data_IF_428496536145
#
_entry.id   IF_428496536145
#
_cell.length_a   1.000
_cell.length_b   1.000
_cell.length_c   1.000
_cell.angle_alpha   90.00
_cell.angle_beta   90.00
_cell.angle_gamma   90.00
#
_symmetry.space_group_name_H-M   'P 1'
#
loop_
_entity.id
_entity.type
_entity.pdbx_description
1 polymer ?
#
# COMPACT_ATOMS: atom_id res chain seq x y z
N UNK A 1 -40.17 -1.80 -18.45
CA UNK A 1 -39.41 -1.16 -17.43
C UNK A 1 -39.23 0.48 -18.78
N UNK A 2 -39.17 1.56 -18.19
CA UNK A 2 -38.86 2.86 -19.33
C UNK A 2 -37.41 2.76 -19.70
N UNK A 3 -37.00 3.41 -20.59
CA UNK A 3 -35.95 3.79 -20.99
C UNK A 3 -34.42 4.44 -20.47
N UNK A 4 -35.78 5.78 -19.95
CA UNK A 4 -35.02 6.48 -18.85
C UNK A 4 -34.91 6.19 -17.20
N UNK A 5 -35.56 4.94 -16.85
CA UNK A 5 -35.55 4.22 -15.58
C UNK A 5 -34.01 2.87 -16.16
N UNK A 6 -33.53 2.38 -17.33
CA UNK A 6 -32.59 1.42 -17.42
C UNK A 6 -31.22 2.69 -17.63
N UNK A 7 -31.88 3.86 -17.98
CA UNK A 7 -30.72 5.22 -18.28
C UNK A 7 -29.91 5.41 -16.78
N UNK A 8 -30.57 5.52 -15.81
CA UNK A 8 -30.44 5.60 -14.00
C UNK A 8 -30.12 4.99 -13.61
N UNK A 9 -30.35 3.10 -13.77
CA UNK A 9 -29.46 2.29 -13.29
C UNK A 9 -28.09 2.14 -13.31
N UNK A 10 -28.40 2.27 -15.05
CA UNK A 10 -26.71 2.07 -15.74
C UNK A 10 -25.82 2.97 -15.06
N UNK A 11 -26.56 4.53 -15.02
CA UNK A 11 -25.91 5.01 -14.03
C UNK A 11 -25.50 4.99 -12.66
N UNK A 12 -26.42 4.85 -12.13
CA UNK A 12 -26.00 4.23 -10.45
C UNK A 12 -25.20 2.97 -10.46
N UNK A 13 -24.80 2.39 -10.99
CA UNK A 13 -24.55 0.94 -11.38
C UNK A 13 -22.76 1.61 -11.02
N UNK A 14 -22.50 2.69 -12.44
CA UNK A 14 -21.17 2.98 -12.56
C UNK A 14 -20.92 3.88 -11.40
N UNK A 15 -21.64 4.28 -10.57
CA UNK A 15 -21.35 5.38 -9.12
C UNK A 15 -21.03 4.36 -8.42
N UNK A 16 -21.44 3.33 -8.24
CA UNK A 16 -21.13 1.98 -7.06
C UNK A 16 -20.06 1.62 -7.39
N UNK A 17 -19.04 1.71 -8.71
CA UNK A 17 -17.55 0.83 -8.62
C UNK A 17 -16.84 1.17 -7.48
N UNK A 18 -16.97 0.25 -6.84
CA UNK A 18 -16.32 0.07 -5.25
C UNK A 18 -15.16 -0.16 -5.10
N UNK A 19 -14.53 0.79 -4.97
CA UNK A 19 -12.77 1.24 -5.04
C UNK A 19 -12.77 -0.23 -3.35
N UNK A 20 -12.28 -1.25 -3.94
CA UNK A 20 -11.88 -2.14 -3.08
C UNK A 20 -10.82 -2.11 -2.24
N UNK A 21 -11.07 -1.30 -0.85
CA UNK A 21 -10.23 -1.57 0.04
C UNK A 21 -10.33 -2.56 0.67
N UNK A 22 -8.62 -3.03 0.56
CA UNK A 22 -8.19 -4.08 1.30
C UNK A 22 -7.40 -3.96 2.13
N UNK A 23 -6.99 -5.09 3.46
CA UNK A 23 -6.09 -4.71 4.42
C UNK A 23 -5.37 -6.02 4.97
N UNK A 24 -4.24 -5.98 4.88
CA UNK A 24 -4.26 -7.37 5.59
C UNK A 24 -2.87 -7.22 6.93
N UNK A 25 -2.85 -7.91 7.76
CA UNK A 25 -1.89 -8.03 8.85
C UNK A 25 -1.12 -9.05 8.62
N UNK A 26 0.17 -8.91 9.21
CA UNK A 26 1.44 -10.10 9.08
C UNK A 26 2.07 -9.89 10.56
N UNK A 27 1.75 -11.04 11.07
CA UNK A 27 2.96 -11.44 12.08
C UNK A 27 4.56 -11.08 11.83
N UNK A 28 5.06 -10.28 12.54
CA UNK A 28 6.34 -9.82 12.62
C UNK A 28 7.08 -11.29 12.81
N UNK A 29 7.63 -12.16 12.26
CA UNK A 29 8.74 -13.26 13.09
C UNK A 29 10.31 -13.11 12.58
N UNK A 30 10.81 -12.86 13.54
CA UNK A 30 12.46 -12.21 13.95
C UNK A 30 13.35 -13.10 12.64
N UNK A 31 14.45 -12.37 11.82
CA UNK A 31 14.94 -12.57 10.97
C UNK A 31 13.87 -13.03 9.49
N UNK A 32 12.88 -12.58 9.44
CA UNK A 32 12.02 -12.99 8.28
C UNK A 32 11.83 -12.01 7.38
N UNK A 33 11.96 -11.85 6.13
CA UNK A 33 11.78 -10.87 5.05
C UNK A 33 10.10 -10.87 4.62
N UNK A 34 9.81 -9.98 5.15
CA UNK A 34 7.96 -9.96 4.57
C UNK A 34 7.94 -9.72 3.19
N UNK A 35 6.88 -10.46 2.66
CA UNK A 35 6.38 -9.63 1.09
C UNK A 35 5.48 -9.11 1.19
N UNK A 36 5.44 -7.26 0.61
CA UNK A 36 4.59 -7.14 0.78
C UNK A 36 4.15 -6.91 -0.88
N UNK A 37 2.62 -6.55 -1.18
CA UNK A 37 1.79 -6.27 -2.13
C UNK A 37 1.34 -4.71 -1.99
N UNK A 38 1.95 -4.04 -3.18
CA UNK A 38 1.28 -2.27 -3.28
C UNK A 38 0.50 -2.27 -3.97
N UNK A 39 -0.41 -0.91 -4.07
CA UNK A 39 -1.18 -1.00 -4.72
C UNK A 39 -0.62 -0.06 -6.26
N UNK A 40 -1.08 -0.16 -7.58
CA UNK A 40 -0.31 0.51 -9.15
C UNK A 40 -1.18 1.64 -9.17
N UNK A 41 -2.46 1.84 -8.23
CA UNK A 41 -3.11 2.96 -8.15
C UNK A 41 -3.57 4.37 -7.21
N UNK A 42 -2.74 4.07 -6.47
CA UNK A 42 -2.37 4.78 -5.42
C UNK A 42 -1.45 4.96 -4.63
N UNK A 43 -1.35 5.21 -3.09
CA UNK A 43 -0.27 5.06 -2.35
C UNK A 43 -1.47 3.84 -1.11
N UNK A 44 -0.26 2.99 -1.05
CA UNK A 44 -0.46 1.79 0.60
C UNK A 44 0.52 2.30 1.67
N UNK A 45 -0.90 2.12 2.65
CA UNK A 45 -0.05 2.35 3.72
C UNK A 45 0.25 1.12 4.59
N UNK A 46 1.55 1.54 5.14
CA UNK A 46 1.89 0.39 5.77
C UNK A 46 1.60 1.19 7.36
N UNK A 47 1.99 0.38 8.83
CA UNK A 47 1.83 0.41 10.00
C UNK A 47 2.36 -0.71 10.38
N UNK A 48 3.37 -0.21 11.78
CA UNK A 48 3.79 -1.36 12.71
C UNK A 48 2.49 -1.05 14.09
N UNK A 49 2.04 -2.34 14.55
CA UNK A 49 0.84 -2.15 15.04
C UNK A 49 1.54 -1.42 17.15
N UNK A 50 0.74 -0.77 17.09
CA UNK A 50 1.23 -0.03 18.70
C UNK A 50 2.49 0.64 18.90
N UNK A 51 3.40 1.24 17.51
CA UNK A 51 4.64 1.72 17.16
C UNK A 51 4.39 2.62 16.37
N UNK A 52 4.59 3.50 16.27
CA UNK A 52 4.71 4.72 15.28
C UNK A 52 6.31 4.43 14.49
N UNK A 53 6.24 4.63 12.94
CA UNK A 53 7.43 4.46 12.13
C UNK A 53 7.83 5.85 12.52
N UNK A 54 9.41 5.85 12.85
CA UNK A 54 9.99 7.02 12.82
C UNK A 54 10.92 7.28 11.78
N UNK A 55 11.12 6.28 11.24
CA UNK A 55 12.63 6.19 10.05
C UNK A 55 12.29 4.80 8.97
N UNK A 56 13.18 4.96 8.08
CA UNK A 56 13.24 4.39 6.72
C UNK A 56 14.92 4.26 6.07
N UNK A 57 14.36 2.69 5.62
CA UNK A 57 15.47 3.15 4.65
C UNK A 57 15.02 2.36 3.43
N UNK A 58 15.45 2.79 2.22
CA UNK A 58 14.87 2.25 0.83
C UNK A 58 16.01 1.98 0.18
N UNK A 59 15.88 0.72 -0.71
CA UNK A 59 16.78 0.28 -1.96
C UNK A 59 16.33 -0.52 -2.85
N UNK A 60 16.01 -0.02 -3.85
CA UNK A 60 16.64 1.54 -4.92
C UNK A 60 16.72 2.69 -4.23
N UNK A 61 16.97 3.76 -3.90
CA UNK A 61 16.83 4.90 -3.62
C UNK A 61 16.19 5.42 -4.78
N UNK A 62 14.85 5.84 -4.63
CA UNK A 62 13.81 6.97 -5.51
C UNK A 62 12.87 5.71 -6.29
N UNK A 63 12.87 4.39 -6.05
CA UNK A 63 12.28 3.53 -6.50
C UNK A 63 10.66 3.39 -6.66
N UNK A 64 9.91 3.78 -5.40
CA UNK A 64 9.27 4.38 -4.86
C UNK A 64 8.97 5.86 -4.44
N UNK A 65 7.62 5.93 -4.17
CA UNK A 65 7.25 7.71 -3.32
C UNK A 65 7.22 6.86 -1.89
N UNK A 66 8.09 7.65 -1.07
CA UNK A 66 7.71 7.21 0.29
C UNK A 66 7.69 8.21 1.28
N UNK A 67 6.67 8.63 2.11
CA UNK A 67 6.63 9.40 3.02
C UNK A 67 6.12 9.24 4.52
N UNK A 68 6.98 9.27 5.93
CA UNK A 68 6.29 8.51 6.91
C UNK A 68 5.85 10.14 7.24
N UNK A 69 4.75 9.92 7.90
CA UNK A 69 3.61 10.71 7.97
C UNK A 69 3.40 11.37 9.42
N UNK A 70 3.47 12.18 9.97
CA UNK A 70 3.33 12.61 11.83
C UNK A 70 2.60 11.86 12.47
N UNK A 71 1.31 10.77 11.82
CA UNK A 71 0.60 9.96 12.88
C UNK A 71 1.57 8.91 13.12
N UNK A 72 2.68 8.46 12.30
CA UNK A 72 3.52 7.53 12.30
C UNK A 72 3.31 6.68 11.38
N UNK A 73 2.48 6.76 10.28
CA UNK A 73 2.03 6.01 9.09
C UNK A 73 2.97 6.33 8.34
N UNK A 74 3.63 5.00 7.08
CA UNK A 74 3.68 4.90 6.46
C UNK A 74 3.16 4.95 4.88
N UNK A 75 3.27 5.98 3.98
CA UNK A 75 2.49 5.85 2.39
C UNK A 75 3.75 5.34 1.95
N UNK A 76 3.94 4.25 0.77
CA UNK A 76 4.34 4.47 -0.73
C UNK A 76 3.43 3.91 -1.70
N UNK A 77 3.87 5.17 -2.45
CA UNK A 77 3.41 4.63 -4.23
C UNK A 77 4.75 4.31 -5.13
N UNK A 78 4.11 3.55 -6.04
CA UNK A 78 4.69 3.03 -7.07
C UNK A 78 5.48 4.34 -8.22
N UNK A 79 6.73 4.67 -8.67
CA UNK A 79 7.33 5.45 -8.93
C UNK A 79 6.84 4.97 -10.99
N UNK A 80 7.33 4.14 -11.39
CA UNK A 80 7.01 2.90 -12.46
C UNK A 80 7.41 2.06 -12.47
N UNK A 81 7.34 1.33 -13.53
CA UNK A 81 7.49 -0.28 -14.01
C UNK A 81 8.31 -1.21 -12.72
N UNK A 82 7.56 -2.27 -12.77
CA UNK A 82 7.79 -3.32 -11.93
C UNK A 82 9.45 -3.53 -11.47
N UNK A 83 9.56 -2.23 -10.50
CA UNK A 83 10.90 -2.05 -9.32
C UNK A 83 10.26 -2.76 -7.90
N UNK A 84 11.04 -4.10 -7.32
CA UNK A 84 11.24 -4.48 -6.34
C UNK A 84 12.35 -3.47 -5.65
N UNK A 85 11.07 -3.53 -4.34
CA UNK A 85 11.67 -2.33 -3.36
C UNK A 85 12.21 -3.07 -1.86
N UNK A 86 13.14 -3.29 -1.47
CA UNK A 86 13.36 -3.26 -0.64
C UNK A 86 13.41 -2.44 0.62
N UNK A 87 12.66 -2.35 1.27
CA UNK A 87 12.50 -1.31 2.95
C UNK A 87 12.47 -1.69 3.65
N UNK A 88 13.39 -1.26 4.81
CA UNK A 88 13.57 -1.14 6.33
C UNK A 88 13.05 -0.51 7.18
N UNK A 89 12.09 -0.68 7.78
CA UNK A 89 11.20 0.01 8.72
C UNK A 89 11.38 0.55 9.97
N UNK A 90 11.96 1.57 10.69
CA UNK A 90 12.63 1.44 11.97
C UNK A 90 10.89 2.18 12.91
N UNK A 91 10.52 1.39 14.00
CA UNK A 91 9.91 1.62 14.78
C UNK A 91 10.28 2.79 16.09
N UNK A 92 9.34 3.59 16.40
CA UNK A 92 9.80 4.32 17.72
C UNK A 92 10.77 3.54 19.07
N UNK A 93 9.63 2.01 19.32
CA UNK A 93 10.36 0.87 20.10
C UNK A 93 11.60 0.08 19.67
N UNK A 94 12.39 0.88 18.49
CA UNK A 94 13.15 0.16 17.91
C UNK A 94 12.92 -1.25 17.34
N UNK A 95 11.88 -1.40 16.75
CA UNK A 95 11.69 -2.63 16.08
C UNK A 95 11.55 -2.67 14.82
N UNK A 96 12.28 -3.35 13.82
CA UNK A 96 12.89 -3.08 12.77
C UNK A 96 12.06 -4.47 11.78
N UNK A 97 11.66 -4.14 11.23
CA UNK A 97 11.07 -4.50 9.96
C UNK A 97 11.42 -4.58 8.73
N UNK A 98 12.04 -5.77 7.21
CA UNK A 98 12.58 -5.56 6.59
C UNK A 98 11.37 -6.29 5.47
N UNK A 99 11.54 -5.70 4.70
CA UNK A 99 10.03 -6.20 3.46
C UNK A 99 10.90 -5.77 2.25
N UNK A 100 10.10 -6.89 1.65
CA UNK A 100 10.23 -6.62 0.13
C UNK A 100 8.89 -6.38 -0.67
N UNK A 101 8.88 -4.97 -0.91
CA UNK A 101 7.60 -4.44 -1.84
C UNK A 101 7.80 -4.84 -2.87
N UNK A 102 6.55 -5.17 -4.04
CA UNK A 102 6.47 -5.49 -5.29
C UNK A 102 4.96 -4.80 -5.57
N UNK A 103 4.74 -4.24 -7.02
CA UNK A 103 3.60 -3.24 -7.57
C UNK A 103 3.18 -4.54 -7.70
N UNK A 104 1.77 -4.54 -7.67
CA UNK A 104 0.47 -5.96 -8.05
C UNK A 104 -0.22 -4.72 -9.48
N UNK A 105 0.76 -5.00 -10.31
CA UNK A 105 -0.17 -4.65 -11.70
C UNK A 105 -1.74 -5.18 -11.75
N UNK A 106 -2.63 -4.47 -11.01
CA UNK A 106 -4.12 -4.88 -11.58
C UNK A 106 -4.11 -5.15 -13.22
N UNK A 107 -3.74 -6.38 -13.94
CA UNK A 107 -3.81 -6.46 -14.96
C UNK A 107 -5.70 -6.90 -14.91
N UNK A 108 -6.71 -6.03 -15.40
CA UNK A 108 -7.88 -5.82 -15.55
C UNK A 108 -7.99 -6.77 -17.14
#
# INVERSE_FOLDING_TARGET
MSIRVLRFMIGLIALVNVNNIYAVEYELEADNLLKLEISDSGPTRINLKDEKINDIFMYPQNAAEVVVHESGFLFIAPREEENKVYLTVIGEYKTILICSVMTLIQKN
#
